data_IF_688311632998
#
_entry.id   IF_688311632998
#
_cell.length_a   1.000
_cell.length_b   1.000
_cell.length_c   1.000
_cell.angle_alpha   90.00
_cell.angle_beta   90.00
_cell.angle_gamma   90.00
#
_symmetry.space_group_name_H-M   'P 1'
#
loop_
_entity.id
_entity.type
_entity.pdbx_description
1 polymer ?
#
# COMPACT_ATOMS: atom_id res chain seq x y z
N UNK A 1 13.95 31.21 -3.06
CA UNK A 1 14.76 31.22 -3.67
C UNK A 1 15.70 30.06 -2.58
N UNK A 2 15.57 29.08 -1.68
CA UNK A 2 16.39 28.11 -1.27
C UNK A 2 16.96 27.24 -1.95
N UNK A 3 18.46 27.36 -2.17
CA UNK A 3 18.75 25.66 -3.27
C UNK A 3 18.20 24.68 -2.32
N UNK A 4 17.66 23.69 -3.04
CA UNK A 4 17.62 22.41 -2.83
C UNK A 4 18.73 21.81 -3.22
N UNK A 5 19.68 21.21 -1.98
CA UNK A 5 20.62 20.39 -2.31
C UNK A 5 20.75 19.35 -3.86
N UNK A 6 21.29 19.48 -4.81
CA UNK A 6 21.16 18.80 -5.21
C UNK A 6 21.96 17.51 -5.25
N UNK A 7 21.12 16.14 -5.71
CA UNK A 7 21.70 15.09 -5.05
C UNK A 7 22.43 14.93 -6.22
N UNK A 8 23.75 14.29 -5.06
CA UNK A 8 25.31 13.72 -5.79
C UNK A 8 24.70 11.95 -6.60
N UNK A 9 25.59 12.08 -7.47
CA UNK A 9 25.69 10.94 -8.14
C UNK A 9 25.90 9.60 -7.87
N UNK A 10 26.52 9.88 -6.77
CA UNK A 10 26.81 8.40 -5.85
C UNK A 10 25.72 8.15 -4.47
N UNK A 11 25.09 9.57 -4.53
CA UNK A 11 23.64 9.08 -3.10
C UNK A 11 23.04 8.39 -3.92
N UNK A 12 22.85 8.70 -5.55
CA UNK A 12 21.80 7.74 -6.36
C UNK A 12 22.37 6.44 -6.80
N UNK A 13 23.57 6.27 -6.98
CA UNK A 13 23.84 4.70 -6.84
C UNK A 13 23.33 3.75 -5.71
N UNK A 14 23.38 4.30 -4.68
CA UNK A 14 22.83 3.43 -3.34
C UNK A 14 21.70 3.04 -3.69
N UNK A 15 20.77 3.84 -4.37
CA UNK A 15 18.98 3.23 -4.10
C UNK A 15 19.04 1.96 -5.54
N UNK A 16 19.76 1.98 -5.95
CA UNK A 16 19.72 1.28 -7.40
C UNK A 16 19.17 -0.10 -7.38
N UNK A 17 18.38 -1.06 -8.32
CA UNK A 17 18.54 -2.29 -8.55
C UNK A 17 18.63 -2.77 -9.56
N UNK A 18 19.04 -4.12 -9.37
CA UNK A 18 19.24 -4.87 -10.46
C UNK A 18 18.88 -6.11 -10.57
N UNK A 19 18.14 -6.59 -12.31
CA UNK A 19 17.67 -7.75 -12.14
C UNK A 19 18.62 -8.51 -12.69
N UNK A 20 18.48 -9.73 -12.46
CA UNK A 20 19.18 -11.26 -12.24
C UNK A 20 18.14 -12.16 -12.25
N UNK A 21 17.99 -12.69 -13.43
CA UNK A 21 16.94 -13.62 -14.14
C UNK A 21 17.12 -14.89 -13.56
N UNK A 22 18.43 -15.23 -13.00
CA UNK A 22 18.92 -16.59 -12.30
C UNK A 22 18.21 -16.85 -11.17
N UNK A 23 19.02 -15.84 -10.11
CA UNK A 23 18.71 -15.74 -8.79
C UNK A 23 16.85 -15.40 -8.59
N UNK A 24 16.20 -14.67 -9.30
CA UNK A 24 14.38 -14.40 -9.35
C UNK A 24 13.93 -15.99 -9.66
N UNK A 25 14.12 -16.78 -10.27
CA UNK A 25 13.91 -17.74 -10.98
C UNK A 25 14.56 -18.71 -9.88
N UNK A 26 15.64 -18.73 -9.15
CA UNK A 26 16.06 -19.73 -8.10
C UNK A 26 15.34 -19.37 -6.54
N UNK A 27 14.78 -18.03 -6.12
CA UNK A 27 13.77 -17.54 -5.16
C UNK A 27 12.37 -17.80 -5.53
N UNK A 28 11.60 -17.95 -6.72
CA UNK A 28 10.41 -17.95 -6.71
C UNK A 28 9.64 -19.32 -5.61
N UNK A 29 9.30 -18.53 -4.90
CA UNK A 29 8.62 -19.84 -3.81
C UNK A 29 7.18 -18.39 -3.74
N UNK A 30 6.52 -19.18 -2.80
CA UNK A 30 5.08 -18.77 -2.24
C UNK A 30 5.66 -18.10 -1.36
N UNK A 31 4.68 -16.85 -0.55
CA UNK A 31 5.57 -16.33 0.87
C UNK A 31 4.57 -14.82 1.29
N UNK A 32 4.61 -13.95 2.27
CA UNK A 32 3.77 -13.66 2.39
C UNK A 32 4.30 -12.09 2.06
N UNK A 33 3.52 -11.21 1.82
CA UNK A 33 3.27 -9.46 1.27
C UNK A 33 3.85 -8.83 2.19
N UNK A 34 4.30 -9.34 3.41
CA UNK A 34 4.65 -8.34 4.42
C UNK A 34 4.05 -6.90 4.25
N UNK A 35 2.50 -6.95 4.26
CA UNK A 35 1.78 -5.74 3.98
C UNK A 35 1.60 -5.38 5.55
N UNK A 36 1.56 -6.21 6.34
CA UNK A 36 2.20 -6.01 7.97
C UNK A 36 2.56 -7.51 8.47
N UNK A 37 3.02 -7.27 9.60
CA UNK A 37 3.69 -8.45 10.28
C UNK A 37 3.20 -8.22 12.07
N UNK A 38 2.48 -9.42 12.09
CA UNK A 38 2.01 -10.46 11.54
C UNK A 38 0.93 -10.68 10.35
N UNK A 39 1.18 -11.02 9.22
CA UNK A 39 -0.04 -11.05 8.69
C UNK A 39 -1.36 -11.26 9.01
N UNK A 40 -2.26 -10.87 7.81
CA UNK A 40 -4.00 -10.71 8.35
C UNK A 40 -4.83 -12.64 8.13
N UNK A 41 -3.35 -13.28 8.26
CA UNK A 41 -3.87 -14.69 8.31
C UNK A 41 -3.90 -15.34 9.80
N UNK A 42 -2.75 -14.32 10.61
CA UNK A 42 -3.16 -14.43 12.18
C UNK A 42 -4.00 -13.98 12.86
N UNK A 43 -4.63 -13.21 11.97
CA UNK A 43 -6.30 -12.17 12.51
C UNK A 43 -7.08 -13.46 13.31
N UNK A 44 -7.55 -13.26 14.08
CA UNK A 44 -8.69 -14.37 15.04
C UNK A 44 -9.88 -13.46 15.70
N UNK A 45 -10.59 -14.12 15.80
CA UNK A 45 -11.76 -13.78 16.64
C UNK A 45 -11.72 -12.97 18.11
N UNK A 46 -10.69 -13.56 18.84
CA UNK A 46 -10.69 -13.31 20.04
C UNK A 46 -10.43 -11.57 20.31
N UNK A 47 -9.72 -11.01 19.50
CA UNK A 47 -9.63 -9.56 19.38
C UNK A 47 -11.14 -9.27 19.07
N UNK A 48 -11.79 -8.38 19.84
CA UNK A 48 -13.39 -8.02 19.43
C UNK A 48 -13.14 -6.51 19.89
N UNK A 49 -14.37 -5.85 19.58
CA UNK A 49 -15.16 -4.75 20.03
C UNK A 49 -14.36 -4.00 21.38
N UNK A 50 -14.53 -4.68 22.11
CA UNK A 50 -13.86 -4.49 23.33
C UNK A 50 -12.36 -4.61 23.63
N UNK A 51 -11.84 -5.86 23.54
CA UNK A 51 -10.59 -5.65 23.13
C UNK A 51 -10.45 -4.08 22.22
N UNK A 52 -10.78 -4.24 21.12
CA UNK A 52 -10.14 -2.72 20.54
C UNK A 52 -10.41 -1.44 21.23
N UNK A 53 -11.59 -1.26 21.75
CA UNK A 53 -12.02 -0.07 22.58
C UNK A 53 -10.89 0.24 23.65
N UNK A 54 -10.91 -1.39 24.69
CA UNK A 54 -9.47 -0.79 25.98
C UNK A 54 -8.51 -0.31 25.15
N UNK A 55 -7.85 -0.83 24.04
CA UNK A 55 -6.76 -0.57 23.38
C UNK A 55 -6.67 0.97 23.11
N UNK A 56 -7.54 1.54 22.45
CA UNK A 56 -7.69 2.70 21.98
C UNK A 56 -7.44 3.72 22.85
N UNK A 57 -8.48 3.41 24.23
CA UNK A 57 -7.64 4.47 25.11
C UNK A 57 -6.48 4.07 26.00
N UNK A 58 -6.06 2.86 26.21
CA UNK A 58 -4.37 3.01 26.29
C UNK A 58 -4.22 3.41 25.43
N UNK A 59 -3.91 3.86 24.30
CA UNK A 59 -3.34 4.45 23.00
C UNK A 59 -3.15 5.87 23.85
N UNK A 60 -3.81 6.76 24.14
CA UNK A 60 -4.02 7.90 24.07
C UNK A 60 -2.89 8.74 25.07
N UNK A 61 -2.28 7.50 25.81
CA UNK A 61 -1.16 7.44 26.74
C UNK A 61 0.19 8.38 26.00
N UNK A 62 0.02 7.53 24.51
CA UNK A 62 1.45 7.80 23.92
C UNK A 62 1.29 9.32 23.31
N UNK A 63 -0.16 9.70 23.05
CA UNK A 63 -0.32 11.15 22.22
C UNK A 63 0.30 10.67 20.51
N UNK A 64 0.66 9.91 20.03
CA UNK A 64 1.15 9.46 18.61
C UNK A 64 -0.41 10.23 17.75
N UNK A 65 0.34 10.68 16.71
CA UNK A 65 -0.91 11.71 15.73
C UNK A 65 -1.85 10.17 14.90
N UNK A 66 -2.99 10.39 14.81
CA UNK A 66 -3.55 10.10 14.02
C UNK A 66 -3.59 9.53 12.59
N UNK A 67 -3.77 8.72 11.73
CA UNK A 67 -3.72 8.33 10.38
C UNK A 67 -5.31 7.85 10.10
N UNK A 68 -5.89 8.43 9.10
CA UNK A 68 -7.50 7.86 9.01
C UNK A 68 -7.55 6.98 7.75
N UNK A 69 -8.14 5.43 7.06
CA UNK A 69 -8.27 4.95 5.92
C UNK A 69 -9.58 5.06 6.31
N UNK A 70 -10.28 5.51 4.78
CA UNK A 70 -11.81 5.59 4.39
C UNK A 70 -11.89 3.97 3.72
N UNK A 71 -12.24 3.52 3.79
CA UNK A 71 -12.84 2.34 2.52
C UNK A 71 -14.29 2.67 1.78
N UNK A 72 -14.30 3.25 0.35
CA UNK A 72 -15.07 3.50 0.12
C UNK A 72 -15.34 2.30 -1.37
N UNK A 73 -16.41 1.57 -0.91
CA UNK A 73 -16.53 0.34 -1.63
C UNK A 73 -17.14 0.16 -3.28
N UNK A 74 -17.57 1.74 -3.48
CA UNK A 74 -18.47 1.02 -4.79
C UNK A 74 -17.53 1.17 -6.21
N UNK A 75 -18.12 0.66 -7.32
CA UNK A 75 -17.24 0.67 -8.35
C UNK A 75 -18.49 0.80 -9.22
N UNK A 76 -18.19 1.96 -10.37
CA UNK A 76 -19.27 1.80 -11.51
C UNK A 76 -18.89 0.91 -12.22
N UNK A 77 -17.97 0.04 -12.69
CA UNK A 77 -17.72 -0.73 -13.84
C UNK A 77 -16.54 -1.89 -13.10
N UNK A 78 -17.31 -3.28 -13.42
CA UNK A 78 -15.98 -4.22 -12.44
C UNK A 78 -15.12 -4.74 -13.53
N UNK A 79 -13.66 -3.95 -12.84
CA UNK A 79 -12.63 -4.73 -13.78
C UNK A 79 -12.32 -6.41 -13.36
N UNK A 80 -12.59 -7.22 -14.70
CA UNK A 80 -11.95 -8.91 -14.49
C UNK A 80 -10.67 -8.90 -13.12
N UNK A 81 -9.70 -7.84 -13.35
CA UNK A 81 -8.40 -8.41 -13.34
C UNK A 81 -8.77 -8.29 -11.40
N UNK A 82 -9.39 -7.33 -10.94
CA UNK A 82 -9.38 -6.84 -9.11
C UNK A 82 -10.07 -7.75 -8.44
N UNK A 83 -8.87 -7.81 -7.35
CA UNK A 83 -8.94 -8.46 -6.37
C UNK A 83 -9.18 -7.79 -4.95
N UNK A 84 -9.21 -6.31 -5.17
CA UNK A 84 -9.91 -5.40 -3.71
C UNK A 84 -11.16 -6.12 -3.00
N UNK A 85 -11.75 -5.27 -2.17
CA UNK A 85 -12.42 -5.62 -1.76
C UNK A 85 -13.52 -4.57 -2.14
N UNK A 86 -14.85 -4.88 -2.59
CA UNK A 86 -15.79 -3.99 -4.00
C UNK A 86 -17.06 -4.10 -3.94
N UNK A 87 -18.14 -3.43 -4.34
CA UNK A 87 -19.04 -3.33 -4.69
C UNK A 87 -19.57 -2.95 -6.08
N UNK A 88 -19.41 -3.88 -7.16
CA UNK A 88 -19.44 -3.34 -8.48
C UNK A 88 -21.35 -2.68 -8.47
N UNK A 89 -21.46 -1.71 -8.58
CA UNK A 89 -22.90 -1.22 -8.73
C UNK A 89 -23.06 0.22 -9.78
N UNK A 90 -24.22 0.37 -10.52
CA UNK A 90 -24.24 1.40 -11.03
C UNK A 90 -25.50 1.82 -10.14
N UNK A 91 -26.00 2.05 -9.75
CA UNK A 91 -26.67 2.28 -8.12
C UNK A 91 -25.92 3.52 -7.42
N UNK A 92 -26.16 4.58 -8.08
CA UNK A 92 -25.34 5.44 -6.71
C UNK A 92 -25.93 5.64 -5.48
N UNK A 93 -27.53 5.51 -5.56
CA UNK A 93 -28.36 5.62 -4.43
C UNK A 93 -27.98 5.29 -3.16
N UNK A 94 -27.05 3.92 -3.33
CA UNK A 94 -26.34 3.27 -2.29
C UNK A 94 -25.34 3.42 -1.28
N UNK A 95 -24.55 4.42 -1.98
CA UNK A 95 -23.50 5.53 -1.42
C UNK A 95 -24.20 6.11 0.23
N UNK A 96 -24.81 6.86 -0.18
CA UNK A 96 -25.44 7.64 0.56
C UNK A 96 -25.72 7.02 2.26
N UNK A 97 -26.65 5.57 2.30
CA UNK A 97 -26.70 4.94 3.34
C UNK A 97 -25.34 4.16 3.59
N UNK A 98 -24.47 4.47 3.25
CA UNK A 98 -23.17 3.75 3.75
C UNK A 98 -22.48 5.00 3.78
N UNK A 99 -22.37 6.28 3.30
CA UNK A 99 -21.52 7.02 4.18
C UNK A 99 -22.20 7.11 6.04
N UNK A 100 -23.69 7.61 5.58
CA UNK A 100 -24.13 7.95 6.66
C UNK A 100 -23.79 7.11 7.86
N UNK A 101 -24.09 5.72 7.57
CA UNK A 101 -23.56 4.88 8.75
C UNK A 101 -21.95 4.85 8.97
N UNK A 102 -21.03 4.75 8.01
CA UNK A 102 -19.58 6.02 8.14
C UNK A 102 -19.88 6.62 9.10
N UNK A 103 -20.22 7.77 9.17
CA UNK A 103 -20.87 9.18 9.80
C UNK A 103 -21.01 8.82 11.35
N UNK A 104 -21.52 8.01 11.84
CA UNK A 104 -21.84 7.19 12.96
C UNK A 104 -20.37 6.40 13.45
N UNK A 105 -20.06 5.82 12.80
CA UNK A 105 -18.84 4.54 12.63
C UNK A 105 -17.83 5.95 13.19
N UNK A 106 -17.69 6.89 12.22
CA UNK A 106 -16.74 8.26 12.85
C UNK A 106 -17.18 8.96 14.31
N UNK A 107 -18.40 9.07 14.55
CA UNK A 107 -18.91 9.56 16.05
C UNK A 107 -18.11 8.42 17.41
N UNK A 108 -18.38 7.12 16.91
CA UNK A 108 -18.03 5.97 17.79
C UNK A 108 -16.23 5.92 18.05
N UNK A 109 -15.72 6.14 16.89
CA UNK A 109 -14.52 6.17 16.78
C UNK A 109 -13.72 7.62 17.45
N UNK A 110 -14.10 8.35 16.81
CA UNK A 110 -13.46 9.36 17.23
C UNK A 110 -13.58 10.05 19.02
N UNK A 111 -14.83 8.86 19.85
CA UNK A 111 -15.22 9.15 21.44
C UNK A 111 -13.94 8.07 22.27
N UNK A 112 -13.00 7.30 21.61
CA UNK A 112 -12.15 6.50 21.94
C UNK A 112 -10.78 7.14 22.13
N UNK A 113 -10.86 8.63 20.99
CA UNK A 113 -9.33 9.00 21.10
C UNK A 113 -9.30 10.05 21.94
N UNK A 114 -8.52 11.06 22.07
CA UNK A 114 -8.80 12.33 23.03
C UNK A 114 -8.17 13.63 21.79
N UNK A 115 -9.30 14.37 22.18
CA UNK A 115 -9.35 15.74 21.17
C UNK A 115 -7.88 16.10 20.53
N UNK A 116 -7.15 16.26 21.47
CA UNK A 116 -5.77 16.65 21.06
C UNK A 116 -5.06 15.94 20.16
N UNK A 117 -5.29 15.06 19.73
CA UNK A 117 -4.79 14.05 18.40
C UNK A 117 -5.01 14.81 17.44
N UNK A 118 -3.83 14.82 17.04
CA UNK A 118 -4.05 15.43 15.05
C UNK A 118 -3.83 14.70 13.88
N UNK A 119 -4.90 14.47 13.54
CA UNK A 119 -4.67 13.83 11.83
C UNK A 119 -3.29 13.96 11.26
N UNK A 120 -2.14 13.61 11.26
CA UNK A 120 -0.93 13.78 10.06
C UNK A 120 -1.85 13.29 9.03
N UNK A 121 -2.05 12.03 8.67
CA UNK A 121 -2.50 11.36 7.54
C UNK A 121 -3.98 11.01 7.14
N UNK A 122 -4.53 11.11 6.19
CA UNK A 122 -5.80 10.33 5.90
C UNK A 122 -5.37 10.06 4.29
N UNK A 123 -6.60 8.98 4.18
CA UNK A 123 -6.12 8.10 3.25
C UNK A 123 -7.51 7.89 2.50
N UNK A 124 -8.34 7.93 1.09
CA UNK A 124 -9.75 7.29 0.69
C UNK A 124 -8.92 5.90 -0.15
N UNK A 125 -9.49 4.73 0.03
CA UNK A 125 -9.00 3.77 -0.74
C UNK A 125 -10.27 2.92 -1.19
N UNK A 126 -9.88 1.92 -1.67
CA UNK A 126 -10.74 0.29 -1.62
C UNK A 126 -11.78 0.22 -2.66
N UNK A 127 -12.88 0.69 -3.27
CA UNK A 127 -13.51 0.54 -4.70
C UNK A 127 -12.97 1.75 -6.10
N UNK A 128 -14.16 2.61 -5.49
CA UNK A 128 -13.20 3.63 -6.52
C UNK A 128 -14.10 4.89 -5.28
N UNK A 129 -13.02 5.66 -4.66
CA UNK A 129 -13.81 6.93 -3.89
C UNK A 129 -14.25 7.76 -4.61
N UNK A 130 -13.56 8.02 -6.13
CA UNK A 130 -14.49 8.89 -6.75
C UNK A 130 -15.79 8.56 -6.88
N UNK A 131 -15.98 7.61 -7.03
CA UNK A 131 -17.83 7.08 -7.35
C UNK A 131 -18.62 7.90 -6.31
N UNK A 132 -18.88 8.35 -5.40
CA UNK A 132 -19.44 9.78 -4.55
C UNK A 132 -19.87 10.43 -5.12
N UNK A 133 -20.36 10.86 -5.42
CA UNK A 133 -20.86 12.85 -5.80
C UNK A 133 -20.28 13.59 -4.99
N UNK A 134 -19.44 15.25 -5.83
CA UNK A 134 -18.73 16.05 -5.04
C UNK A 134 -19.10 16.58 -3.59
N UNK A 135 -20.52 16.40 -3.98
CA UNK A 135 -21.18 16.71 -2.25
C UNK A 135 -21.14 16.01 -1.64
N UNK A 136 -21.30 14.55 -1.62
CA UNK A 136 -20.94 13.58 -0.48
C UNK A 136 -19.34 13.55 -0.07
N UNK A 137 -18.51 14.42 -0.75
CA UNK A 137 -17.31 14.26 -0.63
C UNK A 137 -17.21 15.37 0.17
N UNK A 138 -17.59 16.69 -0.07
CA UNK A 138 -17.94 17.52 0.78
C UNK A 138 -18.18 17.29 2.66
N UNK A 139 -19.55 16.58 2.45
CA UNK A 139 -20.15 15.84 3.46
C UNK A 139 -19.13 15.09 4.10
N UNK A 140 -18.66 14.13 3.87
CA UNK A 140 -17.60 13.19 4.31
C UNK A 140 -16.58 14.01 4.96
N UNK A 141 -16.25 15.32 4.22
CA UNK A 141 -14.69 15.23 4.82
C UNK A 141 -15.27 16.67 6.20
N UNK A 142 -16.37 17.06 6.05
CA UNK A 142 -17.24 17.91 6.90
C UNK A 142 -17.22 17.25 8.45
N UNK A 143 -18.03 15.85 8.43
CA UNK A 143 -18.02 14.65 9.02
C UNK A 143 -16.83 14.54 9.22
N UNK A 144 -15.75 14.06 8.89
CA UNK A 144 -14.27 14.08 9.55
C UNK A 144 -13.81 15.45 9.97
N UNK A 145 -13.79 16.25 9.53
CA UNK A 145 -13.56 17.59 10.50
C UNK A 145 -14.57 17.46 11.59
N UNK A 146 -15.67 17.37 11.87
CA UNK A 146 -16.17 17.37 12.94
C UNK A 146 -15.82 16.57 14.29
N UNK A 147 -15.13 15.18 13.81
CA UNK A 147 -15.27 14.31 14.63
C UNK A 147 -13.53 14.16 14.81
N UNK A 148 -12.62 14.48 13.68
CA UNK A 148 -11.43 14.42 14.15
C UNK A 148 -10.64 15.92 13.73
N UNK A 149 -9.61 16.42 14.62
CA UNK A 149 -8.55 17.18 14.44
C UNK A 149 -7.74 17.32 13.28
N UNK A 150 -8.49 17.99 12.25
CA UNK A 150 -7.61 17.75 10.95
C UNK A 150 -6.37 19.26 11.14
N UNK A 151 -5.27 18.51 10.08
CA UNK A 151 -4.46 19.96 9.17
C UNK A 151 -4.81 20.76 8.64
N UNK A 152 -5.05 22.09 8.21
CA UNK A 152 -5.44 23.00 7.64
C UNK A 152 -4.37 23.35 6.39
N UNK A 153 -3.60 22.44 6.27
CA UNK A 153 -2.14 22.85 5.42
C UNK A 153 -1.59 21.94 4.96
N UNK A 154 -0.47 21.51 3.95
CA UNK A 154 -0.29 20.35 3.19
C UNK A 154 1.12 20.00 4.47
N UNK A 155 1.29 20.07 5.54
CA UNK A 155 1.84 19.35 6.37
C UNK A 155 1.16 17.57 6.75
N UNK A 156 -0.16 18.10 6.59
CA UNK A 156 -0.80 16.33 6.60
C UNK A 156 -0.83 15.93 4.81
N UNK A 157 -0.79 14.88 5.17
CA UNK A 157 -0.80 13.52 4.02
C UNK A 157 -2.01 13.54 3.65
N UNK A 158 -2.97 14.02 2.89
CA UNK A 158 -4.55 13.15 2.11
C UNK A 158 -4.65 13.30 1.12
N UNK A 159 -4.72 12.00 0.73
CA UNK A 159 -4.76 10.96 -0.41
C UNK A 159 -5.80 10.20 -0.45
N UNK A 160 -6.19 10.29 -2.08
CA UNK A 160 -7.11 9.68 -2.70
C UNK A 160 -6.80 8.86 -3.88
N UNK A 161 -7.55 7.59 -3.97
CA UNK A 161 -7.65 6.44 -5.36
C UNK A 161 -8.45 6.80 -6.11
N UNK A 162 -7.99 7.14 -7.37
CA UNK A 162 -8.67 8.06 -8.51
C UNK A 162 -8.92 6.68 -9.75
N UNK A 163 -10.07 6.42 -10.08
CA UNK A 163 -10.68 6.15 -11.36
C UNK A 163 -10.91 7.08 -12.12
N UNK A 164 -9.72 7.39 -13.17
CA UNK A 164 -10.03 8.47 -14.19
C UNK A 164 -11.19 8.67 -15.11
N UNK A 165 -11.76 7.74 -14.93
CA UNK A 165 -13.39 7.47 -15.95
C UNK A 165 -14.34 8.04 -15.08
N UNK A 166 -13.73 8.28 -13.51
CA UNK A 166 -15.13 8.93 -13.00
C UNK A 166 -14.43 9.91 -12.40
N UNK A 167 -13.57 10.55 -13.03
CA UNK A 167 -13.13 11.96 -12.24
C UNK A 167 -12.83 13.08 -13.31
N UNK A 168 -13.31 14.31 -13.20
CA UNK A 168 -12.81 15.55 -14.38
C UNK A 168 -12.12 16.62 -13.72
N UNK A 169 -12.25 17.70 -14.08
CA UNK A 169 -11.73 19.10 -13.80
C UNK A 169 -12.00 18.99 -12.35
N UNK A 170 -12.88 19.49 -12.20
CA UNK A 170 -13.98 19.80 -11.19
C UNK A 170 -13.96 19.09 -10.07
N UNK A 171 -13.96 17.62 -10.16
CA UNK A 171 -13.64 16.76 -9.13
C UNK A 171 -12.43 16.97 -8.52
N UNK A 172 -11.13 17.18 -9.22
CA UNK A 172 -10.01 17.66 -8.98
C UNK A 172 -9.56 18.82 -8.28
N UNK A 173 -10.11 19.60 -8.30
CA UNK A 173 -10.32 21.15 -8.26
C UNK A 173 -11.16 21.06 -6.58
N UNK A 174 -12.18 20.29 -6.39
CA UNK A 174 -13.07 20.13 -5.34
C UNK A 174 -11.75 19.34 -4.41
N UNK A 175 -11.47 18.20 -4.70
CA UNK A 175 -10.64 17.26 -3.85
C UNK A 175 -9.14 18.31 -2.96
N UNK A 176 -8.80 19.54 -4.07
CA UNK A 176 -7.72 19.93 -3.48
C UNK A 176 -8.44 21.29 -2.59
N UNK A 177 -9.14 21.38 -2.68
CA UNK A 177 -9.92 22.35 -2.01
C UNK A 177 -10.87 21.97 -0.19
N UNK A 178 -10.95 20.56 -0.66
CA UNK A 178 -11.02 19.52 0.69
C UNK A 178 -9.86 19.26 1.29
N UNK A 179 -8.61 19.48 0.76
CA UNK A 179 -7.19 19.80 1.90
C UNK A 179 -6.32 18.27 1.26
N UNK A 180 -6.87 17.56 -0.16
CA UNK A 180 -6.42 16.36 -0.13
C UNK A 180 -5.28 17.27 -1.66
N UNK A 181 -3.67 16.52 -1.36
CA UNK A 181 -2.96 16.98 -1.74
C UNK A 181 -1.64 16.03 -2.47
N UNK A 182 -2.44 14.87 -2.31
CA UNK A 182 -1.82 13.32 -2.87
C UNK A 182 -3.41 12.75 -3.70
N UNK A 183 -2.85 11.96 -4.54
CA UNK A 183 -3.39 10.84 -5.30
C UNK A 183 -2.75 9.96 -6.11
N UNK A 184 -3.13 8.60 -6.19
CA UNK A 184 -3.22 7.78 -7.23
C UNK A 184 -4.36 7.16 -8.58
N UNK A 185 -3.72 7.46 -9.36
CA UNK A 185 -4.52 7.34 -10.50
C UNK A 185 -4.38 5.90 -10.92
N UNK A 186 -5.47 4.80 -11.15
CA UNK A 186 -5.68 3.72 -11.81
C UNK A 186 -5.52 3.62 -13.10
N UNK A 187 -4.40 3.50 -13.91
CA UNK A 187 -4.66 3.12 -15.10
C UNK A 187 -4.26 2.09 -15.98
N UNK A 188 -3.48 1.30 -14.93
CA UNK A 188 -3.49 -0.53 -15.39
C UNK A 188 -2.70 -0.40 -16.94
N UNK A 189 -3.38 0.02 -17.76
CA UNK A 189 -2.36 -0.10 -19.03
C UNK A 189 -3.17 0.72 -20.09
N UNK A 190 -2.43 1.35 -21.18
CA UNK A 190 -3.26 2.32 -22.24
C UNK A 190 -3.34 1.65 -23.74
N UNK A 191 -3.33 0.24 -23.70
CA UNK A 191 -3.60 -0.66 -24.32
C UNK A 191 -4.92 -1.05 -24.76
N UNK A 192 -5.64 -0.62 -26.19
CA UNK A 192 -7.22 -1.17 -25.96
C UNK A 192 -7.33 -2.55 -25.62
N UNK A 193 -6.73 -3.33 -26.74
CA UNK A 193 -6.81 -5.02 -26.40
C UNK A 193 -6.80 -5.13 -24.99
N UNK A 194 -5.37 -5.12 -23.72
CA UNK A 194 -5.66 -5.22 -22.55
C UNK A 194 -6.68 -4.63 -21.65
N UNK A 195 -7.30 -3.63 -21.89
CA UNK A 195 -8.32 -3.01 -21.32
C UNK A 195 -9.82 -3.80 -21.91
N UNK A 196 -9.78 -4.20 -23.10
CA UNK A 196 -11.10 -4.61 -23.71
C UNK A 196 -11.29 -6.42 -22.78
N UNK A 197 -10.06 -6.87 -22.82
CA UNK A 197 -9.74 -8.23 -22.03
C UNK A 197 -10.25 -7.84 -20.84
N UNK A 198 -9.86 -6.70 -19.91
CA UNK A 198 -10.13 -6.43 -18.25
C UNK A 198 -11.36 -5.96 -18.14
N UNK A 199 -12.26 -5.35 -18.78
CA UNK A 199 -13.29 -4.55 -18.88
C UNK A 199 -12.91 -2.80 -18.21
N UNK A 200 -11.97 -2.43 -18.54
CA UNK A 200 -11.48 -1.49 -18.35
C UNK A 200 -11.48 -0.19 -19.58
N UNK A 201 -12.17 -0.20 -20.22
CA UNK A 201 -12.21 1.27 -21.01
C UNK A 201 -11.68 2.11 -20.87
N UNK A 202 -10.65 2.88 -20.63
CA UNK A 202 -10.22 4.25 -20.21
C UNK A 202 -8.94 4.63 -21.91
N UNK A 203 -9.50 6.03 -21.99
CA UNK A 203 -9.01 6.87 -22.88
C UNK A 203 -7.42 7.51 -22.32
N UNK A 204 -6.88 7.28 -22.68
CA UNK A 204 -5.87 8.48 -22.88
C UNK A 204 -5.98 10.00 -22.29
N UNK A 205 -6.88 10.36 -22.76
CA UNK A 205 -7.39 11.82 -23.05
C UNK A 205 -8.35 11.94 -21.23
N UNK A 206 -8.74 11.17 -21.05
CA UNK A 206 -9.24 11.47 -19.85
C UNK A 206 -8.33 11.06 -18.47
N UNK A 207 -7.38 10.38 -18.72
CA UNK A 207 -5.87 10.16 -18.09
C UNK A 207 -5.45 11.58 -17.55
N UNK A 208 -4.96 12.33 -18.99
CA UNK A 208 -4.09 12.91 -18.86
C UNK A 208 -4.86 14.33 -18.80
N UNK A 209 -6.32 14.44 -18.61
CA UNK A 209 -6.88 15.42 -18.15
C UNK A 209 -6.89 15.49 -16.68
N UNK A 210 -7.16 14.27 -16.12
CA UNK A 210 -7.11 14.17 -14.85
C UNK A 210 -5.69 15.04 -13.95
N UNK A 211 -4.44 14.32 -14.43
CA UNK A 211 -2.98 15.01 -14.08
C UNK A 211 -2.73 16.02 -14.73
N UNK A 212 -3.07 16.69 -15.69
CA UNK A 212 -3.32 18.19 -15.86
C UNK A 212 -3.94 19.36 -14.71
N UNK A 213 -5.24 18.42 -14.31
CA UNK A 213 -6.03 19.60 -13.81
C UNK A 213 -5.30 19.65 -12.11
N UNK A 214 -4.53 18.22 -12.09
CA UNK A 214 -4.48 18.10 -10.67
C UNK A 214 -3.05 19.10 -10.31
N UNK A 215 -2.26 18.64 -11.59
CA UNK A 215 -1.12 20.00 -11.52
C UNK A 215 -1.70 21.43 -11.41
N UNK A 216 -2.55 21.65 -11.92
CA UNK A 216 -2.79 23.26 -12.00
C UNK A 216 -3.33 23.56 -10.94
N UNK A 217 -4.09 22.93 -10.09
CA UNK A 217 -4.28 22.90 -8.56
C UNK A 217 -3.63 22.61 -7.62
N UNK A 218 -2.31 22.51 -7.91
CA UNK A 218 -1.05 22.05 -7.06
C UNK A 218 -1.41 21.06 -5.90
N UNK A 219 -1.99 19.73 -6.80
CA UNK A 219 -1.47 18.41 -6.13
C UNK A 219 0.08 17.81 -6.13
N UNK A 220 0.74 18.14 -4.65
CA UNK A 220 2.65 17.89 -4.56
C UNK A 220 2.87 16.22 -4.84
N UNK A 221 1.91 15.22 -4.81
CA UNK A 221 2.68 13.54 -5.10
C UNK A 221 1.65 13.17 -5.66
N UNK A 222 1.42 13.25 -7.61
CA UNK A 222 0.97 12.17 -8.07
C UNK A 222 1.20 10.83 -8.28
N UNK A 223 0.52 9.83 -8.16
CA UNK A 223 0.62 8.21 -8.80
C UNK A 223 0.16 8.05 -9.78
N UNK A 224 0.71 6.79 -10.74
CA UNK A 224 0.18 6.08 -11.75
C UNK A 224 0.22 4.46 -11.34
N UNK A 225 -0.50 4.08 -11.18
CA UNK A 225 -0.69 2.56 -11.33
C UNK A 225 -0.79 1.88 -12.48
N UNK A 226 -0.19 0.89 -12.70
CA UNK A 226 -0.19 -0.25 -13.68
C UNK A 226 0.07 -1.67 -13.30
N UNK A 227 -0.59 -2.13 -14.20
CA UNK A 227 -0.45 -3.77 -13.55
C UNK A 227 0.06 -4.25 -14.66
N UNK A 228 1.27 -5.16 -14.66
CA UNK A 228 1.93 -5.86 -15.61
C UNK A 228 1.23 -7.41 -15.86
N UNK A 229 0.95 -8.70 -16.32
CA UNK A 229 1.28 -9.72 -16.53
C UNK A 229 -1.05 -9.80 -16.86
N UNK A 230 -1.36 -8.79 -17.55
CA UNK A 230 -2.80 -9.10 -17.73
C UNK A 230 -3.18 -9.57 -19.08
N UNK A 231 -3.79 -10.16 -19.44
CA UNK A 231 -4.29 -10.42 -21.26
C UNK A 231 -3.73 -9.91 -22.47
N UNK A 232 -2.67 -10.58 -23.26
CA UNK A 232 -2.46 -9.62 -24.26
C UNK A 232 -1.12 -8.69 -24.47
N UNK A 233 -0.55 -8.80 -22.56
CA UNK A 233 0.49 -8.04 -22.76
C UNK A 233 2.11 -8.93 -22.97
N UNK A 234 2.62 -8.27 -23.74
CA UNK A 234 3.97 -8.48 -23.63
C UNK A 234 5.18 -7.36 -23.65
N UNK A 235 6.56 -7.30 -23.71
CA UNK A 235 7.07 -6.17 -23.54
C UNK A 235 6.84 -4.98 -24.50
N UNK A 236 6.92 -5.45 -25.71
CA UNK A 236 6.93 -4.75 -26.99
C UNK A 236 5.37 -3.11 -26.64
N UNK A 237 4.42 -4.09 -26.22
CA UNK A 237 3.37 -3.63 -26.06
C UNK A 237 3.30 -2.81 -24.16
N UNK A 238 3.32 -3.06 -23.66
CA UNK A 238 3.81 -2.53 -22.50
C UNK A 238 4.70 -1.52 -22.14
N UNK A 239 6.10 -1.41 -23.19
CA UNK A 239 6.57 -0.53 -23.35
C UNK A 239 6.19 0.52 -24.33
N UNK A 240 5.07 0.57 -24.85
CA UNK A 240 4.27 1.60 -25.12
C UNK A 240 3.52 2.21 -24.10
N UNK A 241 3.04 1.83 -23.24
CA UNK A 241 2.46 2.06 -22.06
C UNK A 241 3.30 2.75 -21.31
N UNK A 242 4.56 2.51 -20.68
CA UNK A 242 5.65 3.32 -20.74
C UNK A 242 6.03 4.33 -21.26
N UNK A 243 5.75 4.36 -22.46
CA UNK A 243 6.32 5.81 -22.72
C UNK A 243 5.55 7.08 -22.60
N UNK A 244 4.00 6.46 -22.49
CA UNK A 244 3.11 7.56 -22.13
C UNK A 244 2.97 8.05 -20.58
N UNK A 245 3.11 6.91 -19.85
CA UNK A 245 3.86 7.21 -18.59
C UNK A 245 5.22 7.95 -18.11
N UNK A 246 5.66 7.97 -18.91
CA UNK A 246 7.26 8.72 -18.63
C UNK A 246 7.32 10.05 -19.53
N UNK A 247 6.29 10.23 -20.35
CA UNK A 247 6.13 11.16 -20.68
C UNK A 247 5.20 12.27 -20.06
N UNK A 248 4.16 11.45 -19.46
CA UNK A 248 3.60 11.84 -18.34
C UNK A 248 4.04 12.55 -16.88
N UNK A 249 5.19 12.15 -16.73
CA UNK A 249 5.67 12.42 -15.67
C UNK A 249 5.24 12.85 -14.37
N UNK A 250 5.08 11.91 -13.82
CA UNK A 250 4.11 11.22 -12.63
C UNK A 250 5.67 11.78 -11.40
N UNK A 251 4.92 12.00 -10.74
CA UNK A 251 6.10 11.64 -9.05
C UNK A 251 6.20 10.64 -8.51
N UNK A 252 5.29 9.54 -8.80
CA UNK A 252 5.60 8.15 -8.84
C UNK A 252 4.38 7.21 -9.53
N UNK A 253 5.46 6.14 -9.50
CA UNK A 253 4.40 5.09 -10.20
C UNK A 253 4.45 3.59 -9.62
N UNK A 254 3.39 3.02 -9.15
CA UNK A 254 3.06 1.84 -8.68
C UNK A 254 3.15 0.54 -10.33
N UNK A 255 3.69 -0.35 -9.80
CA UNK A 255 3.59 -1.17 -11.20
C UNK A 255 3.52 -2.82 -10.72
N UNK A 256 2.40 -3.48 -10.36
CA UNK A 256 1.84 -4.19 -9.70
C UNK A 256 2.17 -5.68 -10.66
N UNK A 257 1.92 -6.57 -9.57
CA UNK A 257 2.40 -8.10 -10.58
C UNK A 257 0.88 -8.66 -10.77
N UNK A 258 0.33 -9.03 -11.70
CA UNK A 258 -0.86 -9.67 -11.86
C UNK A 258 -1.46 -10.69 -11.25
N UNK A 259 -1.97 -10.44 -10.02
CA UNK A 259 -2.04 -11.85 -9.28
C UNK A 259 -3.70 -12.80 -9.57
N UNK A 260 -3.83 -13.85 -10.56
CA UNK A 260 -4.50 -14.68 -10.97
C UNK A 260 -4.76 -15.62 -10.15
N UNK A 261 -5.94 -15.45 -9.47
CA UNK A 261 -6.85 -16.31 -8.65
C UNK A 261 -8.16 -16.59 -8.48
N UNK A 262 -8.83 -17.41 -9.73
CA UNK A 262 -10.06 -17.16 -9.80
C UNK A 262 -10.71 -17.78 -8.73
N UNK A 263 -10.36 -18.70 -8.57
CA UNK A 263 -11.00 -19.78 -7.22
C UNK A 263 -11.48 -18.60 -5.96
N UNK A 264 -10.61 -17.51 -5.54
CA UNK A 264 -11.25 -16.59 -4.85
C UNK A 264 -11.58 -15.69 -5.52
N UNK A 265 -11.41 -14.72 -6.40
CA UNK A 265 -11.87 -13.81 -7.35
C UNK A 265 -12.73 -13.89 -8.20
N UNK A 266 -13.88 -14.01 -8.31
CA UNK A 266 -14.72 -14.84 -9.22
C UNK A 266 -14.93 -13.62 -10.51
N UNK A 267 -14.61 -12.26 -10.41
CA UNK A 267 -14.37 -11.68 -11.85
C UNK A 267 -13.43 -12.21 -12.69
N UNK A 268 -12.32 -12.68 -12.09
CA UNK A 268 -11.18 -12.61 -12.77
C UNK A 268 -11.69 -14.21 -13.33
N UNK A 269 -12.22 -14.93 -13.65
CA UNK A 269 -12.96 -16.07 -14.60
C UNK A 269 -13.76 -15.54 -15.56
N UNK A 270 -13.71 -14.25 -15.68
CA UNK A 270 -13.83 -13.84 -16.84
C UNK A 270 -12.86 -13.38 -17.96
N UNK A 271 -11.41 -13.35 -17.25
CA UNK A 271 -10.16 -13.53 -18.29
C UNK A 271 -10.16 -14.95 -18.45
N UNK A 272 -9.53 -15.39 -19.92
CA UNK A 272 -9.05 -16.24 -20.62
C UNK A 272 -7.82 -16.59 -20.02
N UNK A 273 -6.86 -17.72 -19.56
CA UNK A 273 -5.90 -18.02 -19.10
C UNK A 273 -4.99 -17.99 -20.33
N UNK A 274 -5.71 -18.98 -21.78
CA UNK A 274 -4.97 -18.28 -22.20
C UNK A 274 -3.86 -17.13 -23.31
N UNK A 275 -5.29 -16.31 -22.93
CA UNK A 275 -4.32 -14.91 -22.64
C UNK A 275 -3.29 -14.21 -22.19
N UNK A 276 -3.24 -15.07 -20.99
CA UNK A 276 -2.57 -14.36 -20.21
C UNK A 276 -1.14 -14.66 -20.18
N UNK A 277 -0.21 -13.50 -20.45
CA UNK A 277 1.39 -14.08 -20.86
C UNK A 277 2.27 -14.83 -20.21
N UNK A 278 2.84 -16.47 -20.11
CA UNK A 278 3.86 -16.69 -20.12
C UNK A 278 4.32 -15.83 -19.02
N UNK A 279 4.84 -16.70 -18.00
CA UNK A 279 5.78 -16.70 -16.71
C UNK A 279 7.34 -16.26 -17.24
N UNK A 280 7.96 -16.48 -18.33
CA UNK A 280 9.11 -15.67 -18.84
C UNK A 280 8.50 -14.66 -19.34
N UNK A 281 8.04 -13.94 -19.88
CA UNK A 281 6.96 -12.93 -20.77
C UNK A 281 7.14 -11.46 -19.44
N UNK A 282 6.02 -11.82 -18.43
CA UNK A 282 6.02 -11.46 -17.21
C UNK A 282 7.55 -10.77 -16.50
N UNK A 283 8.87 -11.76 -16.76
CA UNK A 283 9.83 -11.28 -16.04
C UNK A 283 10.88 -10.40 -17.23
N UNK A 284 10.22 -10.52 -18.54
CA UNK A 284 10.74 -9.85 -19.54
C UNK A 284 10.33 -8.54 -19.24
N UNK A 285 9.16 -8.14 -18.80
CA UNK A 285 8.24 -6.59 -18.85
C UNK A 285 8.46 -6.42 -17.78
N UNK A 286 8.84 -7.18 -16.59
CA UNK A 286 9.74 -6.47 -15.61
C UNK A 286 10.85 -5.59 -15.50
N UNK A 287 12.08 -6.51 -16.15
CA UNK A 287 13.05 -6.36 -16.25
C UNK A 287 12.65 -4.75 -16.90
N UNK A 288 12.15 -5.18 -18.50
CA UNK A 288 12.18 -3.80 -18.94
C UNK A 288 11.75 -2.65 -18.35
N UNK A 289 10.69 -3.02 -17.77
CA UNK A 289 10.06 -1.78 -16.97
C UNK A 289 10.96 -0.69 -15.72
N UNK A 290 11.98 -1.53 -15.39
CA UNK A 290 12.70 -1.48 -14.13
C UNK A 290 13.83 -0.53 -14.81
N UNK A 291 14.17 -1.06 -16.00
CA UNK A 291 15.41 -0.70 -16.62
C UNK A 291 15.16 0.67 -17.28
N UNK A 292 14.09 0.76 -18.24
CA UNK A 292 13.11 1.97 -18.43
C UNK A 292 12.97 2.94 -17.58
N UNK A 293 12.42 2.93 -16.68
CA UNK A 293 11.90 3.99 -15.39
C UNK A 293 12.91 4.53 -14.38
N UNK A 294 13.86 3.23 -14.38
CA UNK A 294 15.03 4.14 -13.61
C UNK A 294 16.15 4.56 -14.70
N UNK A 295 16.34 4.69 -15.89
CA UNK A 295 17.01 5.25 -17.27
C UNK A 295 16.12 6.44 -17.31
N UNK A 296 14.79 6.65 -17.41
CA UNK A 296 14.06 8.26 -17.51
C UNK A 296 14.19 9.01 -16.02
N UNK A 297 15.01 8.34 -14.72
CA UNK A 297 15.19 9.20 -13.83
C UNK A 297 14.67 8.78 -12.69
N UNK A 298 13.45 8.03 -12.37
CA UNK A 298 12.64 7.32 -11.29
C UNK A 298 13.71 6.43 -10.12
N UNK A 299 13.42 6.64 -9.07
CA UNK A 299 14.49 5.56 -8.14
C UNK A 299 13.41 3.86 -7.96
N UNK A 300 13.89 3.05 -7.82
CA UNK A 300 13.14 1.94 -7.54
C UNK A 300 13.28 1.65 -5.68
N UNK A 301 11.93 2.29 -5.50
CA UNK A 301 11.74 2.31 -3.96
C UNK A 301 11.80 1.40 -3.58
N UNK A 302 11.10 0.10 -3.86
CA UNK A 302 11.13 -0.98 -3.12
C UNK A 302 9.71 -2.14 -3.79
N UNK A 303 10.05 -3.17 -3.20
CA UNK A 303 8.32 -3.94 -4.17
C UNK A 303 7.94 -3.42 -5.36
N UNK A 304 6.66 -3.04 -5.71
CA UNK A 304 6.23 -2.41 -6.62
C UNK A 304 6.25 -0.86 -6.80
N UNK A 305 7.25 -0.06 -6.35
CA UNK A 305 6.80 1.03 -5.80
C UNK A 305 8.41 1.95 -6.57
N UNK A 306 8.09 3.00 -7.40
CA UNK A 306 9.26 4.46 -8.27
C UNK A 306 8.81 5.32 -7.69
N UNK A 307 9.72 6.16 -7.35
CA UNK A 307 9.22 7.22 -7.04
C UNK A 307 10.55 8.50 -7.63
N UNK A 308 10.39 9.74 -7.88
CA UNK A 308 11.62 10.59 -8.19
C UNK A 308 12.44 11.11 -7.65
N UNK A 309 13.82 11.22 -7.87
CA UNK A 309 15.05 11.34 -6.81
C UNK A 309 15.01 12.57 -5.58
N UNK A 310 13.87 13.43 -5.92
CA UNK A 310 13.55 14.11 -4.57
C UNK A 310 12.38 14.60 -3.96
N UNK A 311 11.33 13.38 -4.54
CA UNK A 311 10.28 12.89 -3.92
C UNK A 311 10.66 12.26 -2.12
N UNK A 312 9.95 12.78 -1.31
CA UNK A 312 9.92 12.52 -0.01
C UNK A 312 10.07 10.81 0.65
N UNK A 313 9.36 9.66 -0.01
CA UNK A 313 9.82 8.69 0.13
C UNK A 313 11.30 7.81 -0.23
N UNK A 314 11.74 8.62 -1.36
CA UNK A 314 13.35 8.36 -2.08
C UNK A 314 14.18 9.24 -0.76
N UNK A 315 13.80 10.57 -0.40
CA UNK A 315 14.64 11.29 0.97
C UNK A 315 14.26 10.21 2.17
N UNK A 316 13.31 9.72 2.47
CA UNK A 316 12.67 9.03 3.67
C UNK A 316 13.97 7.61 3.58
N UNK A 317 13.94 6.90 2.46
CA UNK A 317 14.51 5.19 1.97
C UNK A 317 16.27 5.62 2.51
N UNK A 318 16.56 7.30 1.91
CA UNK A 318 18.00 7.28 2.38
C UNK A 318 18.33 7.73 3.82
N UNK A 319 17.52 8.38 3.89
CA UNK A 319 18.00 9.04 5.47
C UNK A 319 17.44 7.86 6.51
N UNK A 320 16.84 6.33 5.97
CA UNK A 320 16.29 5.31 7.08
C UNK A 320 15.63 5.82 8.12
N UNK A 321 14.41 6.33 7.63
CA UNK A 321 12.82 6.78 8.02
C UNK A 321 12.07 6.66 7.05
N UNK A 322 12.41 5.73 6.14
CA UNK A 322 10.72 5.14 4.91
C UNK A 322 9.96 4.23 5.96
N UNK A 323 8.86 4.33 5.82
CA UNK A 323 7.72 3.17 6.79
C UNK A 323 7.10 2.93 5.94
N UNK A 324 6.08 1.70 6.22
CA UNK A 324 4.61 1.38 5.38
C UNK A 324 3.90 0.82 6.29
N UNK A 325 2.68 1.20 6.02
CA UNK A 325 1.33 1.41 6.72
C UNK A 325 0.44 -0.14 5.55
N UNK A 326 -0.64 -0.10 5.65
CA UNK A 326 -1.56 -1.08 4.86
C UNK A 326 -1.85 -0.24 2.90
N UNK A 327 -1.43 1.00 3.42
CA UNK A 327 -1.87 1.56 2.15
C UNK A 327 -0.46 1.48 1.11
N UNK A 328 0.55 1.47 1.34
CA UNK A 328 1.74 1.86 0.93
C UNK A 328 3.51 2.24 1.40
N UNK A 329 4.02 2.93 1.15
CA UNK A 329 5.26 3.29 1.75
C UNK A 329 4.77 4.53 2.17
N UNK A 330 5.44 4.99 2.83
CA UNK A 330 4.96 6.38 3.69
C UNK A 330 5.75 6.54 4.44
N UNK A 331 6.05 8.52 4.96
CA UNK A 331 7.01 8.94 6.08
C UNK A 331 6.13 8.97 7.51
N UNK A 332 5.39 8.92 7.73
CA UNK A 332 4.70 8.57 8.81
C UNK A 332 4.50 7.51 9.93
N UNK A 333 5.86 6.76 10.73
CA UNK A 333 5.64 5.72 11.33
C UNK A 333 5.19 5.16 12.33
N UNK A 334 4.83 6.46 12.80
CA UNK A 334 4.23 6.40 14.59
C UNK A 334 2.99 6.86 14.34
N UNK A 335 1.61 6.72 13.34
CA UNK A 335 0.82 7.13 13.51
C UNK A 335 0.20 6.20 14.00
N UNK A 336 -0.98 6.25 14.73
CA UNK A 336 -2.44 5.43 15.25
C UNK A 336 -3.22 5.05 13.98
N UNK A 337 -3.17 3.48 13.23
CA UNK A 337 -4.12 3.98 12.07
C UNK A 337 -5.40 3.60 12.34
N UNK A 338 -6.88 4.49 12.25
CA UNK A 338 -7.77 4.33 12.43
C UNK A 338 -8.37 3.92 10.87
N UNK A 339 -8.96 2.23 11.43
CA UNK A 339 -9.25 1.74 9.90
C UNK A 339 -11.23 2.12 9.87
N UNK A 340 -12.01 2.96 8.88
CA UNK A 340 -13.36 2.91 9.10
C UNK A 340 -14.11 2.63 7.26
N UNK A 341 -15.19 2.38 7.56
CA UNK A 341 -15.73 1.43 6.81
C UNK A 341 -15.72 0.01 6.85
N UNK A 342 -16.36 -0.28 5.74
CA UNK A 342 -16.58 -2.49 5.66
C UNK A 342 -14.36 -2.32 5.03
N UNK A 343 -14.55 -3.97 5.48
CA UNK A 343 -13.46 -4.14 5.34
C UNK A 343 -11.85 -4.10 6.04
N UNK A 344 -12.46 -2.41 6.62
CA UNK A 344 -10.84 -1.68 6.74
C UNK A 344 -10.07 -2.41 7.73
N UNK A 345 -8.63 -2.08 8.11
CA UNK A 345 -7.51 -2.54 8.86
C UNK A 345 -7.25 -1.45 9.60
N UNK A 346 -7.10 -1.29 10.82
CA UNK A 346 -6.48 -0.14 11.80
C UNK A 346 -5.24 -0.82 12.17
N UNK A 347 -3.99 -0.37 12.68
CA UNK A 347 -2.75 -0.37 13.37
C UNK A 347 -3.18 0.81 14.71
N UNK A 348 -3.53 0.57 16.08
CA UNK A 348 -3.57 1.17 16.50
C UNK A 348 -3.06 0.66 18.02
N UNK A 349 -1.90 1.34 18.74
CA UNK A 349 -0.71 0.79 19.42
C UNK A 349 -0.11 -0.35 18.76
N UNK A 350 0.03 -1.29 19.56
CA UNK A 350 0.41 -2.93 19.09
C UNK A 350 -0.49 -3.92 18.65
N UNK A 351 -1.55 -3.33 17.90
CA UNK A 351 -2.63 -4.19 17.69
C UNK A 351 -2.93 -3.81 16.38
N UNK A 352 -3.18 -5.15 15.60
CA UNK A 352 -4.36 -4.96 14.05
C UNK A 352 -5.82 -5.28 14.42
N UNK A 353 -6.96 -4.24 13.59
CA UNK A 353 -8.34 -4.29 13.89
C UNK A 353 -8.63 -4.74 12.87
N UNK A 354 -9.64 -5.37 12.44
CA UNK A 354 -10.31 -5.64 11.15
C UNK A 354 -11.83 -5.11 11.20
N UNK A 355 -12.48 -4.55 10.69
CA UNK A 355 -14.16 -4.41 10.34
C UNK A 355 -14.55 -5.71 9.40
N UNK A 356 -15.70 -5.85 9.82
CA UNK A 356 -16.66 -6.89 9.29
C UNK A 356 -15.98 -6.34 7.26
N UNK A 357 -16.18 -7.73 6.90
CA UNK A 357 -15.80 -8.27 5.12
C UNK A 357 -17.35 -7.68 4.70
N UNK A 358 -18.01 -8.37 5.31
CA UNK A 358 -19.30 -8.54 4.27
C UNK A 358 -20.70 -7.13 4.94
N UNK A 359 -20.70 -6.18 3.75
CA UNK A 359 -21.77 -5.36 3.84
C UNK A 359 -22.65 -5.38 4.85
N UNK A 360 -23.41 -6.67 5.16
CA UNK A 360 -24.49 -6.40 5.71
C UNK A 360 -23.80 -6.46 6.89
N UNK A 361 -23.29 -7.09 7.89
CA UNK A 361 -23.00 -7.52 8.67
C UNK A 361 -22.25 -6.35 9.52
N UNK A 362 -21.24 -5.15 8.09
CA UNK A 362 -20.92 -3.87 8.91
C UNK A 362 -22.33 -3.11 9.20
N UNK A 363 -22.83 -3.45 8.39
CA UNK A 363 -24.41 -2.63 8.77
C UNK A 363 -25.32 -2.52 9.80
N UNK A 364 -25.34 -3.75 10.32
CA UNK A 364 -25.57 -4.08 11.28
C UNK A 364 -25.31 -4.18 12.48
N UNK A 365 -23.58 -4.07 12.53
CA UNK A 365 -23.26 -3.58 13.56
C UNK A 365 -23.54 -2.41 13.79
N UNK A 366 -22.92 -1.32 13.02
CA UNK A 366 -23.20 -0.16 13.13
C UNK A 366 -24.68 0.51 13.64
N UNK A 367 -25.21 0.13 12.75
CA UNK A 367 -27.10 0.28 13.11
C UNK A 367 -27.56 -0.23 14.57
N UNK A 368 -26.51 -0.68 15.18
CA UNK A 368 -26.92 -1.41 16.70
C UNK A 368 -26.00 -0.60 17.63
N UNK A 369 -25.26 0.75 16.81
CA UNK A 369 -24.28 1.42 17.96
C UNK A 369 -23.18 0.86 18.31
N UNK A 370 -22.53 -0.07 17.68
CA UNK A 370 -21.43 -1.28 17.86
C UNK A 370 -20.29 -0.40 16.32
N UNK A 371 -18.86 -0.56 16.90
CA UNK A 371 -18.00 -0.73 16.07
C UNK A 371 -18.05 -2.15 15.29
N UNK A 372 -17.71 -2.12 14.30
CA UNK A 372 -17.79 -3.32 13.19
C UNK A 372 -16.35 -4.01 13.51
N UNK A 373 -15.75 -3.70 14.29
CA UNK A 373 -14.29 -4.81 14.23
C UNK A 373 -14.79 -6.19 14.86
N UNK A 374 -14.28 -7.48 13.91
CA UNK A 374 -14.86 -8.52 13.90
C UNK A 374 -13.90 -9.43 14.40
N UNK A 375 -12.12 -9.14 14.23
CA UNK A 375 -11.48 -10.02 14.16
C UNK A 375 -9.77 -8.80 14.22
N UNK A 376 -9.18 -9.41 15.20
CA UNK A 376 -7.52 -9.42 14.82
C UNK A 376 -6.25 -9.24 16.02
N UNK A 377 -5.27 -8.96 16.50
CA UNK A 377 -4.83 -9.41 16.54
C UNK A 377 -3.33 -8.19 17.94
N UNK A 378 -3.57 -8.51 19.13
CA UNK A 378 -2.78 -8.21 19.67
C UNK A 378 -1.06 -8.54 20.17
N UNK A 379 -0.37 -7.63 18.96
CA UNK A 379 1.19 -8.28 19.38
C UNK A 379 1.96 -8.58 20.89
N UNK A 380 1.99 -9.75 20.57
CA UNK A 380 3.28 -10.07 21.52
C UNK A 380 4.66 -8.91 21.34
N UNK A 381 5.51 -9.16 22.45
CA UNK A 381 7.33 -8.72 22.41
C UNK A 381 7.67 -9.25 21.00
N UNK A 382 7.72 -10.23 21.10
CA UNK A 382 8.11 -11.12 19.66
C UNK A 382 7.70 -10.43 18.56
N UNK A 383 6.65 -10.52 18.31
CA UNK A 383 6.15 -10.30 17.14
C UNK A 383 6.45 -8.67 16.88
N UNK A 384 6.32 -7.86 17.59
CA UNK A 384 6.49 -6.61 17.32
C UNK A 384 8.19 -5.78 17.14
N UNK A 385 8.86 -6.96 17.64
CA UNK A 385 10.50 -6.98 17.27
C UNK A 385 10.71 -7.45 16.03
N UNK A 386 9.66 -8.33 15.68
CA UNK A 386 10.00 -8.92 14.36
C UNK A 386 9.70 -7.61 13.15
N UNK A 387 8.42 -7.34 13.50
CA UNK A 387 7.90 -6.40 12.53
C UNK A 387 8.64 -5.18 12.50
N UNK A 388 9.43 -4.61 13.84
CA UNK A 388 10.72 -3.72 13.64
C UNK A 388 11.55 -4.18 12.43
N UNK A 389 11.90 -5.45 12.69
CA UNK A 389 13.35 -6.41 11.90
C UNK A 389 12.64 -6.03 9.97
N UNK A 390 11.39 -6.58 10.00
CA UNK A 390 10.99 -6.78 8.62
C UNK A 390 10.74 -5.66 7.97
N UNK A 391 10.59 -4.60 8.56
CA UNK A 391 10.00 -3.11 8.44
C UNK A 391 11.02 -1.85 7.90
N UNK A 392 12.42 -2.43 8.91
CA UNK A 392 13.15 -1.78 8.61
C UNK A 392 14.09 -2.17 7.69
N UNK A 393 13.83 -3.73 6.76
CA UNK A 393 14.43 -4.45 5.85
C UNK A 393 13.68 -3.91 4.59
N UNK A 394 12.36 -3.87 4.45
CA UNK A 394 11.35 -4.07 3.51
C UNK A 394 11.67 -2.16 3.56
N UNK A 395 11.37 -1.64 3.76
CA UNK A 395 11.93 -0.31 3.67
C UNK A 395 12.91 0.69 3.33
N UNK A 396 14.11 0.50 4.24
CA UNK A 396 15.65 0.94 4.10
C UNK A 396 16.47 -0.09 3.43
N UNK A 397 16.24 -1.29 3.32
CA UNK A 397 16.96 -2.11 2.60
C UNK A 397 18.39 -2.56 3.27
N UNK A 398 18.65 -2.34 4.52
CA UNK A 398 19.65 -2.25 5.82
C UNK A 398 19.05 -2.31 7.10
N UNK A 399 19.89 -3.08 8.53
CA UNK A 399 19.78 -2.96 9.27
C UNK A 399 20.75 -2.76 10.45
N UNK A 400 20.76 -2.39 11.07
CA UNK A 400 21.40 -1.81 12.47
C UNK A 400 21.40 -2.91 13.52
N UNK A 401 21.99 -3.12 13.77
CA UNK A 401 21.93 -4.52 14.86
C UNK A 401 21.98 -3.94 16.12
N UNK A 402 22.48 -2.80 16.59
CA UNK A 402 22.73 -2.08 17.58
C UNK A 402 21.42 -1.01 17.73
N UNK A 403 21.33 -0.94 16.56
CA UNK A 403 20.23 0.20 16.74
C UNK A 403 18.75 -0.86 17.36
N UNK A 404 18.82 -2.51 16.85
CA UNK A 404 17.36 -3.28 16.97
C UNK A 404 17.90 -3.39 18.98
N UNK A 405 18.92 -3.56 18.99
CA UNK A 405 19.28 -4.18 20.59
C UNK A 405 19.31 -3.15 21.41
N UNK A 406 19.47 -1.69 21.23
CA UNK A 406 19.08 -0.90 22.13
C UNK A 406 17.46 -0.91 22.40
N UNK A 407 16.84 -0.25 21.19
CA UNK A 407 15.31 -0.42 21.40
C UNK A 407 14.85 -1.84 21.91
N UNK A 408 14.79 -2.90 22.01
CA UNK A 408 14.65 -4.07 21.92
C UNK A 408 15.29 -5.03 23.14
N UNK A 409 16.10 -4.71 24.19
CA UNK A 409 16.75 -4.81 24.91
C UNK A 409 17.47 -6.60 24.96
N UNK A 410 17.95 -6.71 23.25
CA UNK A 410 18.46 -8.40 23.35
C UNK A 410 19.79 -8.14 22.62
N UNK A 411 20.80 -9.36 22.85
CA UNK A 411 21.48 -9.82 20.94
C UNK A 411 21.28 -10.16 20.15
N UNK A 412 21.13 -9.41 19.35
CA UNK A 412 20.51 -9.86 18.00
C UNK A 412 21.00 -10.54 17.24
N UNK A 413 22.40 -11.42 17.06
CA UNK A 413 22.81 -12.65 16.65
C UNK A 413 22.45 -13.67 17.53
N UNK A 414 22.12 -13.92 18.89
CA UNK A 414 21.53 -14.44 19.71
C UNK A 414 20.04 -15.27 19.38
N UNK A 415 19.34 -13.80 19.89
CA UNK A 415 18.24 -13.90 19.41
C UNK A 415 17.67 -14.34 18.20
N UNK A 416 18.56 -14.23 17.02
CA UNK A 416 18.03 -14.44 15.68
C UNK A 416 18.65 -14.99 15.06
N UNK A 417 19.51 -16.38 15.86
CA UNK A 417 20.67 -17.24 15.45
C UNK A 417 19.84 -17.62 13.70
N UNK A 418 18.66 -18.40 14.20
CA UNK A 418 17.86 -19.49 13.28
C UNK A 418 17.82 -18.42 11.95
N UNK A 419 17.25 -17.22 12.08
CA UNK A 419 16.73 -15.97 10.92
C UNK A 419 18.20 -15.65 9.83
N UNK A 420 19.37 -15.36 10.95
CA UNK A 420 20.53 -15.49 10.21
C UNK A 420 20.86 -16.20 9.46
N UNK A 421 21.01 -17.75 10.06
CA UNK A 421 21.45 -18.92 9.37
C UNK A 421 20.93 -19.00 8.02
N UNK A 422 19.03 -18.85 7.80
CA UNK A 422 18.35 -19.23 7.13
C UNK A 422 19.18 -18.38 5.96
N UNK A 423 19.47 -16.86 6.18
CA UNK A 423 20.19 -16.04 4.90
C UNK A 423 21.51 -16.65 4.88
N UNK A 424 22.37 -17.21 4.83
CA UNK A 424 22.99 -17.79 4.30
C UNK A 424 23.53 -17.99 2.80
N UNK A 425 22.56 -19.01 2.27
CA UNK A 425 22.46 -18.90 1.19
C UNK A 425 22.52 -17.69 0.09
N UNK A 426 21.50 -17.09 0.50
CA UNK A 426 21.06 -15.49 -0.17
C UNK A 426 22.15 -14.54 -0.10
N UNK A 427 23.06 -14.79 1.20
CA UNK A 427 24.56 -14.07 1.28
C UNK A 427 25.48 -14.42 0.34
N UNK A 428 25.29 -15.76 0.33
CA UNK A 428 26.54 -16.32 -1.20
C UNK A 428 25.98 -16.55 -2.35
N UNK A 429 24.87 -15.67 -2.78
CA UNK A 429 23.96 -15.75 -3.82
C UNK A 429 23.94 -13.99 -3.89
N UNK A 430 24.84 -13.24 -3.03
CA UNK A 430 25.37 -11.82 -3.83
C UNK A 430 23.38 -10.78 -3.53
N UNK A 431 22.96 -11.42 -2.84
CA UNK A 431 21.46 -10.81 -2.64
C UNK A 431 21.76 -9.99 -1.22
N UNK A 432 22.53 -10.01 -0.35
CA UNK A 432 22.78 -9.43 0.87
C UNK A 432 24.33 -9.25 1.50
N UNK A 433 24.82 -8.53 2.53
CA UNK A 433 25.53 -9.20 3.17
C UNK A 433 26.07 -8.52 4.48
N UNK A 434 25.79 -9.86 5.09
CA UNK A 434 25.84 -9.84 6.72
C UNK A 434 27.08 -9.20 7.13
N UNK A 435 27.95 -8.59 8.56
CA UNK A 435 28.79 -8.34 9.15
C UNK A 435 28.19 -8.14 10.95
N UNK A 436 29.24 -7.99 11.45
CA UNK A 436 29.36 -8.00 12.88
C UNK A 436 28.13 -7.00 13.04
N UNK A 437 27.90 -5.90 12.26
CA UNK A 437 27.03 -4.52 12.59
C UNK A 437 25.86 -4.90 11.98
N UNK A 438 25.39 -5.37 11.08
CA UNK A 438 24.27 -5.55 10.23
C UNK A 438 24.16 -6.61 9.46
N UNK A 439 22.63 -5.67 8.36
CA UNK A 439 22.14 -6.61 7.27
C UNK A 439 22.43 -5.52 6.36
N UNK A 440 23.43 -5.36 4.78
CA UNK A 440 22.59 -4.63 4.24
C UNK A 440 22.56 -5.34 2.79
N UNK A 441 21.54 -4.95 1.98
CA UNK A 441 20.17 -5.66 0.96
C UNK A 441 21.10 -5.12 0.19
N UNK A 442 21.83 -6.29 -0.96
CA UNK A 442 22.47 -5.81 -1.88
C UNK A 442 21.61 -5.43 -3.29
N UNK A 443 21.64 -4.59 -4.33
CA UNK A 443 21.04 -4.15 -5.28
C UNK A 443 20.51 -5.54 -6.03
N UNK A 444 21.01 -6.52 -6.07
CA UNK A 444 20.25 -8.17 -6.65
C UNK A 444 19.05 -8.56 -5.54
N UNK A 445 19.42 -8.55 -4.41
CA UNK A 445 18.52 -8.79 -3.46
C UNK A 445 17.07 -7.88 -3.54
N UNK A 446 17.40 -6.74 -3.77
CA UNK A 446 15.85 -6.00 -3.12
C UNK A 446 14.85 -6.43 -4.37
N UNK A 447 14.61 -6.91 -4.98
CA UNK A 447 13.65 -7.47 -6.12
C UNK A 447 13.18 -8.72 -4.93
N UNK A 448 13.64 -9.32 -4.18
CA UNK A 448 13.58 -9.94 -3.10
C UNK A 448 14.04 -10.31 -1.88
N UNK A 449 13.42 -8.75 -1.71
CA UNK A 449 13.19 -8.31 -0.43
C UNK A 449 12.75 -9.36 0.36
N UNK A 450 11.19 -9.67 0.20
CA UNK A 450 10.07 -10.49 0.95
C UNK A 450 11.08 -11.98 1.14
N UNK A 451 11.64 -12.37 0.36
CA UNK A 451 12.29 -13.97 0.34
C UNK A 451 13.56 -13.19 1.95
N UNK A 452 14.21 -12.50 1.82
CA UNK A 452 15.49 -12.11 3.11
C UNK A 452 13.87 -11.82 4.43
N UNK A 453 13.34 -11.20 4.18
CA UNK A 453 12.19 -10.72 5.29
C UNK A 453 11.87 -12.51 6.02
N UNK A 454 11.69 -13.33 5.15
CA UNK A 454 10.74 -14.64 5.50
C UNK A 454 12.00 -15.34 6.49
N UNK A 455 13.28 -15.02 6.20
CA UNK A 455 14.27 -15.44 7.05
C UNK A 455 14.08 -14.98 8.95
N UNK A 456 13.35 -14.35 9.30
CA UNK A 456 12.63 -13.39 10.53
C UNK A 456 11.53 -14.08 11.16
N UNK A 457 10.28 -14.46 10.18
CA UNK A 457 9.10 -14.63 10.16
C UNK A 457 8.76 -15.90 10.90
N UNK A 458 8.47 -15.64 12.34
CA UNK A 458 8.05 -16.53 12.95
C UNK A 458 6.71 -17.56 12.68
N UNK A 459 5.75 -17.19 12.20
CA UNK A 459 4.63 -17.89 11.70
C UNK A 459 4.71 -18.67 10.77
N UNK A 460 5.78 -19.02 9.97
CA UNK A 460 6.01 -19.80 8.70
C UNK A 460 6.22 -21.16 9.15
N UNK A 461 7.47 -21.51 10.02
CA UNK A 461 6.60 -22.65 10.29
C UNK A 461 5.64 -23.66 10.84
N UNK A 462 4.86 -22.84 11.48
CA UNK A 462 3.13 -23.28 11.59
C UNK A 462 2.26 -23.38 10.36
N UNK A 463 2.71 -22.59 9.45
CA UNK A 463 1.75 -22.49 8.09
C UNK A 463 2.08 -23.20 6.60
N UNK A 464 3.37 -24.37 7.15
CA UNK A 464 3.89 -25.23 5.78
C UNK A 464 2.81 -26.43 5.16
N UNK A 465 1.30 -26.34 6.00
CA UNK A 465 0.43 -26.73 5.60
C UNK A 465 -1.24 -26.19 5.28
N UNK A 466 -1.53 -25.06 5.26
CA UNK A 466 -2.67 -24.17 5.23
C UNK A 466 -2.74 -22.83 4.57
N UNK A 467 -3.41 -23.00 3.38
CA UNK A 467 -3.96 -21.60 2.61
C UNK A 467 -3.02 -20.53 2.00
N UNK A 468 -2.32 -21.45 0.60
CA UNK A 468 -1.44 -20.94 0.12
C UNK A 468 -1.02 -19.49 0.10
N UNK A 469 0.05 -18.98 0.49
CA UNK A 469 0.31 -17.19 -0.42
C UNK A 469 0.56 -17.11 -1.77
N UNK A 470 0.53 -16.41 -2.78
CA UNK A 470 0.42 -16.04 -3.57
C UNK A 470 2.18 -15.91 -3.87
N UNK A 471 3.13 -16.27 -4.96
CA UNK A 471 4.16 -16.13 -5.37
C UNK A 471 4.81 -15.20 -4.77
N UNK A 472 6.07 -14.76 -4.92
CA UNK A 472 6.56 -13.27 -4.48
C UNK A 472 7.01 -12.67 -5.19
N UNK A 473 7.63 -13.12 -6.51
CA UNK A 473 7.72 -12.58 -7.46
C UNK A 473 6.47 -13.00 -8.69
#
# INVERSE_FOLDING_TARGET
MLDQPQTTQAQMADQRTVFDLDLIKRYDQSGPRYTSYPTAVEFNEGFDEAAYRATCERSNASKRPLSLYFHIPFCDTLCFYCACNKVATKDRSLAQPYLERMYREMEMQSALFDDDRVVEQLHWGGGTPTFISQQQMRELMDQTRKNFRLLDDDSGEYSIEIDPREAGGDTVKLLRELGFNRMSLGVQDFDTKVQKAVNRIQTEAETMAVLEAARKVGFGSISIDLIYGLPFQDPDEFSKTLDKVIDAAPERVSVFNYAHLPSRFSPQRRIKDDDLPPPQVKLDILQMTIERLTDAGWLYIGMDHFARPDDELALAQRNGTLYRNFQGYSTHADADLIGLGVTSIGKVANTYGQNQREMEAYNADIDAGRLAVFRGIELNRDDELRRDVITRLICNFKLDFAEVERVWDINFVDYFATGLARLKGMEADGLLETDASGIRVLPKGRLLIRNICMGFDAYREATQGAGGFSKVI
#
